data_IF_180131289924
#
_entry.id   IF_180131289924
#
_cell.length_a   1.000
_cell.length_b   1.000
_cell.length_c   1.000
_cell.angle_alpha   90.00
_cell.angle_beta   90.00
_cell.angle_gamma   90.00
#
_symmetry.space_group_name_H-M   'P 1'
#
loop_
_entity.id
_entity.type
_entity.pdbx_description
1 polymer ?
#
# COMPACT_ATOMS: atom_id res chain seq x y z
N UNK A 1 3.38 17.36 -20.29
CA UNK A 1 4.40 17.47 -19.27
C UNK A 1 4.01 16.97 -17.71
N UNK A 2 5.10 16.49 -17.26
CA UNK A 2 5.17 15.97 -15.85
C UNK A 2 4.84 17.52 -14.72
N UNK A 3 3.94 17.28 -13.57
CA UNK A 3 4.02 18.73 -12.81
C UNK A 3 3.66 17.94 -11.55
N UNK A 4 4.96 18.78 -10.38
CA UNK A 4 4.83 18.79 -9.43
C UNK A 4 3.73 18.75 -8.64
N UNK A 5 2.98 18.09 -8.09
CA UNK A 5 1.68 18.29 -7.50
C UNK A 5 1.88 18.24 -5.56
N UNK A 6 3.02 17.57 -5.27
CA UNK A 6 3.03 17.13 -3.92
C UNK A 6 4.40 17.16 -3.53
N UNK A 7 5.29 17.37 -2.79
CA UNK A 7 6.79 16.69 -2.29
C UNK A 7 6.51 16.41 -0.72
N UNK A 8 7.62 15.96 0.07
CA UNK A 8 7.70 15.33 1.26
C UNK A 8 7.47 16.76 2.66
N UNK A 9 8.09 18.05 2.40
CA UNK A 9 8.28 19.09 2.54
C UNK A 9 7.40 20.04 2.71
N UNK A 10 6.54 19.71 1.39
CA UNK A 10 4.99 20.56 1.70
C UNK A 10 3.99 19.00 2.53
N UNK A 11 3.99 18.20 2.48
CA UNK A 11 3.65 16.87 3.32
C UNK A 11 3.68 17.59 4.93
N UNK A 12 4.93 17.46 5.27
CA UNK A 12 4.95 18.35 6.52
C UNK A 12 4.41 18.69 7.13
N UNK A 13 4.37 20.54 5.90
CA UNK A 13 3.48 21.73 6.00
C UNK A 13 2.40 21.44 6.62
N UNK A 14 1.61 20.50 5.59
CA UNK A 14 0.28 20.28 6.09
C UNK A 14 0.33 19.46 7.14
N UNK A 15 0.97 18.59 7.42
CA UNK A 15 0.41 17.88 8.94
C UNK A 15 0.65 18.61 9.87
N UNK A 16 1.71 19.67 9.78
CA UNK A 16 1.52 20.93 11.06
C UNK A 16 0.36 21.61 11.03
N UNK A 17 -0.04 21.85 9.78
CA UNK A 17 -1.11 22.45 10.22
C UNK A 17 -2.44 21.65 10.27
N UNK A 18 -2.49 20.62 9.86
CA UNK A 18 -3.57 19.93 10.41
C UNK A 18 -3.44 19.78 11.79
N UNK A 19 -2.24 19.68 12.36
CA UNK A 19 -2.39 19.29 14.04
C UNK A 19 -2.11 20.66 14.48
N UNK A 20 -1.92 21.78 14.18
CA UNK A 20 -2.60 23.41 14.65
C UNK A 20 -4.02 23.49 14.94
N UNK A 21 -4.73 22.89 13.45
CA UNK A 21 -6.09 22.75 13.64
C UNK A 21 -6.77 22.37 14.88
N UNK A 22 -6.56 20.74 14.58
CA UNK A 22 -6.98 19.80 15.63
C UNK A 22 -6.55 20.48 17.43
N UNK A 23 -5.47 20.97 17.57
CA UNK A 23 -4.89 21.59 19.30
C UNK A 23 -5.70 22.69 19.16
N UNK A 24 -6.54 23.70 17.98
CA UNK A 24 -7.44 24.89 18.46
C UNK A 24 -8.66 24.40 18.07
N UNK A 25 -9.10 23.16 17.96
CA UNK A 25 -10.55 22.75 18.42
C UNK A 25 -10.86 21.95 19.10
N UNK A 26 -9.50 21.43 19.56
CA UNK A 26 -9.75 20.41 21.13
C UNK A 26 -8.02 20.73 21.87
N UNK A 27 -7.94 21.62 22.26
CA UNK A 27 -6.50 22.20 23.49
C UNK A 27 -6.38 20.63 24.53
N UNK A 28 -7.88 20.34 25.15
CA UNK A 28 -7.00 18.98 25.55
C UNK A 28 -6.74 17.09 25.45
N UNK A 29 -6.92 17.96 23.98
CA UNK A 29 -6.34 16.70 23.53
C UNK A 29 -5.33 16.47 23.59
N UNK A 30 -4.58 15.08 24.60
CA UNK A 30 -3.40 14.81 25.29
C UNK A 30 -1.98 14.56 23.97
N UNK A 31 -2.58 13.92 22.85
CA UNK A 31 -1.52 13.95 21.38
C UNK A 31 -1.17 15.41 20.73
N UNK A 32 -2.32 16.03 20.72
CA UNK A 32 -2.39 16.95 19.70
C UNK A 32 -1.16 18.39 19.67
N UNK A 33 -0.84 18.94 21.38
CA UNK A 33 0.38 19.56 21.31
C UNK A 33 1.78 18.45 20.60
N UNK A 34 1.42 17.20 20.71
CA UNK A 34 3.03 16.22 20.37
C UNK A 34 3.24 16.52 19.15
N UNK A 35 2.21 16.30 18.45
CA UNK A 35 2.01 16.20 17.04
C UNK A 35 2.29 17.52 16.17
N UNK A 36 2.10 18.83 16.65
CA UNK A 36 2.64 20.28 16.75
C UNK A 36 4.11 20.18 16.88
N UNK A 37 4.70 19.34 17.88
CA UNK A 37 5.70 19.69 18.13
C UNK A 37 6.57 18.60 17.00
N UNK A 38 5.98 17.38 16.68
CA UNK A 38 6.93 16.72 15.84
C UNK A 38 6.72 16.91 14.65
N UNK A 39 5.80 17.36 14.00
CA UNK A 39 5.73 18.44 12.87
C UNK A 39 6.77 19.67 12.71
N UNK A 40 6.51 20.55 13.91
CA UNK A 40 8.07 21.48 13.75
C UNK A 40 9.35 20.64 13.69
N UNK A 41 9.43 20.19 14.40
CA UNK A 41 10.19 19.08 14.33
C UNK A 41 11.52 18.39 13.01
N UNK A 42 10.20 17.69 12.01
CA UNK A 42 10.62 17.38 10.67
C UNK A 42 10.84 18.30 9.76
N UNK A 43 10.30 19.60 9.57
CA UNK A 43 10.45 20.89 9.07
C UNK A 43 11.55 21.34 9.69
N UNK A 44 12.44 21.84 10.49
CA UNK A 44 13.18 22.29 11.19
C UNK A 44 14.38 21.44 10.46
N UNK A 45 14.64 19.89 10.55
CA UNK A 45 15.11 19.25 10.21
C UNK A 45 15.67 19.13 8.97
N UNK A 46 14.51 19.49 7.83
CA UNK A 46 14.39 19.37 6.60
C UNK A 46 13.99 18.07 6.45
N UNK A 47 13.77 16.98 6.73
CA UNK A 47 13.27 15.49 7.02
C UNK A 47 11.70 15.53 6.33
N UNK A 48 11.91 15.28 5.25
CA UNK A 48 10.35 14.38 4.70
C UNK A 48 10.13 13.09 4.91
N UNK A 49 8.99 12.54 5.28
CA UNK A 49 8.86 10.99 5.64
C UNK A 49 8.84 10.99 3.85
N UNK A 50 8.94 9.52 3.38
CA UNK A 50 8.84 9.13 2.26
C UNK A 50 7.26 8.74 2.11
N UNK A 51 7.15 8.97 0.63
CA UNK A 51 5.38 8.38 0.12
C UNK A 51 5.99 7.03 0.03
N UNK A 52 5.53 5.88 -0.30
CA UNK A 52 5.53 4.16 -0.23
C UNK A 52 4.74 3.98 -1.27
N UNK A 53 3.16 4.34 -0.99
CA UNK A 53 1.87 3.91 -1.87
C UNK A 53 0.87 4.77 -2.82
N UNK A 54 0.43 4.79 -3.78
CA UNK A 54 -0.63 5.69 -3.98
C UNK A 54 -1.71 4.71 -4.66
N UNK A 55 -2.54 5.03 -4.23
CA UNK A 55 -3.99 5.06 -4.97
C UNK A 55 -5.00 5.48 -5.30
N UNK A 56 -5.16 5.84 -6.75
CA UNK A 56 -6.45 6.50 -7.03
C UNK A 56 -7.10 6.02 -7.38
N UNK A 57 -8.63 6.14 -7.10
CA UNK A 57 -9.86 5.71 -7.37
C UNK A 57 -11.19 6.54 -8.06
N UNK A 58 -10.60 7.58 -8.68
CA UNK A 58 -11.23 8.39 -9.66
C UNK A 58 -10.18 9.35 -9.76
N UNK A 59 -10.55 10.43 -11.10
CA UNK A 59 -10.26 11.11 -11.55
C UNK A 59 -9.40 12.03 -10.89
N UNK A 60 -10.47 12.90 -9.70
CA UNK A 60 -10.51 13.69 -8.47
C UNK A 60 -9.71 12.81 -7.60
N UNK A 61 -9.85 11.88 -7.29
CA UNK A 61 -9.61 11.38 -5.89
C UNK A 61 -8.24 10.69 -5.53
N UNK A 62 -7.72 10.74 -4.55
CA UNK A 62 -6.06 9.92 -4.45
C UNK A 62 -5.77 10.00 -3.18
N UNK A 63 -4.86 8.58 -2.81
CA UNK A 63 -4.67 9.56 -1.63
C UNK A 63 -3.01 8.49 -1.92
N UNK A 64 -2.12 8.90 -0.55
CA UNK A 64 -0.95 8.63 -0.83
C UNK A 64 -0.58 8.14 0.53
N UNK A 65 0.06 7.23 0.70
CA UNK A 65 0.50 6.28 2.25
C UNK A 65 2.10 6.42 2.07
N UNK A 66 2.45 6.58 3.50
CA UNK A 66 4.07 6.34 3.45
C UNK A 66 4.28 5.70 5.04
N UNK A 67 5.90 6.15 5.04
CA UNK A 67 6.05 6.35 6.62
C UNK A 67 5.56 6.75 7.65
N UNK A 68 5.43 6.16 8.92
CA UNK A 68 5.00 6.44 10.17
C UNK A 68 3.41 7.16 10.20
N UNK A 69 2.79 6.21 9.60
CA UNK A 69 0.99 6.61 8.82
C UNK A 69 1.10 7.81 8.50
N UNK A 70 1.89 7.75 7.37
CA UNK A 70 1.69 9.74 6.60
C UNK A 70 0.89 9.56 5.44
N UNK A 71 -0.09 9.81 6.22
CA UNK A 71 -1.25 9.74 4.44
C UNK A 71 -2.02 11.03 4.36
N UNK A 72 -1.86 11.30 2.80
CA UNK A 72 -2.41 12.71 2.08
C UNK A 72 -3.25 12.51 1.19
N UNK A 73 -4.57 13.17 1.03
CA UNK A 73 -5.31 12.76 0.19
C UNK A 73 -5.50 14.08 -0.55
N UNK A 74 -5.62 13.95 -1.67
CA UNK A 74 -6.94 15.16 -2.53
C UNK A 74 -8.12 14.75 -3.23
N UNK A 75 -8.89 15.38 -3.28
CA UNK A 75 -10.17 15.17 -3.89
C UNK A 75 -10.62 15.81 -5.48
N UNK A 76 -9.63 16.61 -6.03
CA UNK A 76 -9.48 17.94 -6.51
C UNK A 76 -8.49 17.48 -7.69
N UNK A 77 -7.89 16.18 -8.15
CA UNK A 77 -7.09 15.88 -9.24
C UNK A 77 -5.51 16.34 -8.66
N UNK A 78 -5.12 16.59 -7.48
CA UNK A 78 -3.84 16.83 -6.79
C UNK A 78 -3.86 18.12 -7.17
N UNK A 79 -4.48 18.81 -7.31
CA UNK A 79 -4.86 20.71 -7.27
C UNK A 79 -4.28 20.71 -5.63
N UNK A 80 -4.75 20.25 -4.62
CA UNK A 80 -4.55 20.46 -3.41
C UNK A 80 -4.60 19.33 -2.37
N UNK A 81 -3.39 19.07 -1.77
CA UNK A 81 -4.00 18.04 -0.85
C UNK A 81 -4.00 18.10 0.88
N UNK A 82 -4.49 17.57 1.43
CA UNK A 82 -4.55 17.57 2.66
C UNK A 82 -4.00 16.25 3.93
N UNK A 83 -3.81 16.75 4.87
CA UNK A 83 -3.22 15.75 5.56
C UNK A 83 -4.16 14.56 6.38
N UNK A 84 -4.05 13.46 6.17
CA UNK A 84 -5.32 12.30 6.61
C UNK A 84 -5.08 11.07 7.20
N UNK A 85 -3.38 11.50 8.09
CA UNK A 85 -2.81 10.44 9.13
C UNK A 85 -3.79 10.26 10.24
N UNK A 86 -4.82 10.81 10.48
CA UNK A 86 -5.56 11.19 11.49
C UNK A 86 -6.80 9.89 11.29
N UNK A 87 -6.92 9.76 10.12
CA UNK A 87 -8.30 9.06 9.76
C UNK A 87 -8.07 7.58 9.29
N UNK A 88 -6.54 7.39 9.64
CA UNK A 88 -6.21 6.22 9.50
C UNK A 88 -5.77 5.53 11.52
N UNK A 89 -6.66 4.43 12.09
CA UNK A 89 -6.91 4.05 13.09
C UNK A 89 -5.44 3.38 13.27
N UNK A 90 -4.45 3.53 13.94
CA UNK A 90 -2.95 3.34 13.97
C UNK A 90 -2.55 4.31 15.17
N UNK A 91 -2.50 4.72 15.93
CA UNK A 91 -1.91 4.94 17.22
C UNK A 91 -0.32 4.95 17.45
N UNK A 92 0.26 3.62 16.82
CA UNK A 92 1.39 3.46 16.94
C UNK A 92 2.19 4.00 15.77
N UNK A 93 1.46 4.37 14.62
CA UNK A 93 2.07 5.47 13.30
C UNK A 93 3.11 4.47 12.30
N UNK A 94 2.83 3.11 12.55
CA UNK A 94 3.50 1.83 11.12
C UNK A 94 3.63 2.44 9.92
N UNK A 95 4.59 1.88 9.27
CA UNK A 95 4.62 2.18 7.77
C UNK A 95 3.34 1.57 6.95
N UNK A 96 3.09 1.79 6.67
CA UNK A 96 2.10 1.81 5.66
C UNK A 96 2.29 1.66 3.85
N UNK A 97 2.85 0.25 3.53
CA UNK A 97 3.68 0.04 2.16
C UNK A 97 2.93 -0.09 1.19
N UNK A 98 1.96 -0.48 1.32
CA UNK A 98 0.83 -1.06 -0.20
C UNK A 98 -0.64 -1.06 0.37
N UNK A 99 -1.32 -0.80 -0.75
CA UNK A 99 -2.08 -0.80 -0.82
C UNK A 99 -3.29 -1.52 -2.10
N UNK A 100 -5.40 -1.86 -1.87
CA UNK A 100 -5.52 -2.40 -2.77
C UNK A 100 -7.13 -1.76 -2.80
N UNK A 101 -7.23 -1.48 -4.25
CA UNK A 101 -9.11 -1.20 -4.13
C UNK A 101 -9.97 -2.65 -4.45
N UNK A 102 -10.87 -2.80 -3.57
CA UNK A 102 -11.76 -4.16 -3.73
C UNK A 102 -13.14 -3.24 -4.25
N UNK A 103 -13.75 -3.45 -4.97
CA UNK A 103 -15.13 -2.83 -5.11
C UNK A 103 -14.89 -1.08 -5.01
N UNK A 104 -15.86 -1.00 -3.95
CA UNK A 104 -15.80 0.01 -3.36
C UNK A 104 -14.94 0.30 -2.22
N UNK A 105 -13.99 -0.59 -1.56
CA UNK A 105 -13.43 -0.52 -0.38
C UNK A 105 -11.82 -0.11 -0.69
N UNK A 106 -11.24 0.12 0.70
CA UNK A 106 -9.88 0.51 0.04
C UNK A 106 -8.97 -0.08 1.23
N UNK A 107 -8.26 -0.90 0.90
CA UNK A 107 -7.10 -1.27 1.50
C UNK A 107 -5.93 -0.59 1.80
N UNK A 108 -5.27 -0.50 2.79
CA UNK A 108 -3.89 -0.27 3.44
C UNK A 108 -2.97 -0.75 4.04
N UNK A 109 -2.12 -2.07 3.66
CA UNK A 109 -0.97 -3.00 4.63
C UNK A 109 0.46 -2.52 4.87
N UNK A 110 0.29 -2.67 6.14
CA UNK A 110 2.03 -2.47 6.43
C UNK A 110 2.72 -3.30 7.55
N UNK A 111 3.09 -3.00 8.73
CA UNK A 111 3.64 -3.29 9.58
C UNK A 111 3.12 -3.85 10.42
N UNK A 112 4.15 -4.90 11.24
CA UNK A 112 3.19 -6.19 11.92
C UNK A 112 1.96 -6.65 11.77
N UNK A 113 1.49 -6.94 9.88
CA UNK A 113 0.49 -7.97 9.24
C UNK A 113 -0.59 -7.13 9.38
N UNK A 114 -0.57 -5.59 9.72
CA UNK A 114 -1.89 -4.46 10.11
C UNK A 114 -2.31 -4.49 8.35
N UNK A 115 -3.52 -4.68 8.76
CA UNK A 115 -4.33 -4.60 7.55
C UNK A 115 -5.66 -3.49 8.10
N UNK A 116 -5.73 -1.81 7.33
CA UNK A 116 -6.91 -1.33 7.46
C UNK A 116 -7.55 -0.98 6.05
N UNK A 117 -9.32 -1.45 6.40
CA UNK A 117 -10.22 -0.97 5.50
C UNK A 117 -11.05 0.09 5.55
N UNK A 118 -11.03 1.07 4.50
CA UNK A 118 -12.25 2.29 4.18
C UNK A 118 -13.17 1.63 3.61
N UNK A 119 -14.55 1.73 4.08
CA UNK A 119 -15.76 1.46 3.16
C UNK A 119 -16.48 2.48 3.27
N UNK A 120 -16.05 3.15 2.93
CA UNK A 120 -16.69 5.36 3.07
C UNK A 120 -15.51 6.00 1.94
N UNK A 121 -15.12 5.32 1.01
CA UNK A 121 -14.49 6.20 0.01
C UNK A 121 -13.38 6.53 0.18
N UNK A 122 -12.64 5.82 1.61
CA UNK A 122 -11.19 6.90 2.28
C UNK A 122 -11.67 7.98 3.37
N UNK A 123 -12.53 7.84 3.49
CA UNK A 123 -12.70 9.09 4.93
C UNK A 123 -12.63 8.60 6.48
N UNK A 124 -12.85 7.44 6.44
CA UNK A 124 -12.03 6.56 7.41
C UNK A 124 -11.26 5.19 7.17
N UNK A 125 -9.97 4.78 7.86
CA UNK A 125 -9.71 3.35 7.89
C UNK A 125 -9.56 2.62 8.92
N UNK A 126 -10.65 2.08 9.39
CA UNK A 126 -10.31 1.08 11.01
C UNK A 126 -9.68 0.20 10.35
N UNK A 127 -8.99 -0.70 11.49
CA UNK A 127 -8.01 -1.32 11.48
C UNK A 127 -9.13 -2.45 11.29
N UNK A 128 -8.65 -3.77 10.60
CA UNK A 128 -9.34 -4.98 10.60
C UNK A 128 -8.85 -5.98 11.10
N UNK A 129 -9.01 -7.32 10.89
CA UNK A 129 -8.44 -8.61 11.83
C UNK A 129 -7.16 -8.47 11.08
N UNK A 130 -5.95 -8.69 12.06
CA UNK A 130 -4.24 -8.51 11.14
C UNK A 130 -4.17 -9.95 10.12
N UNK A 131 -3.17 -9.87 9.34
CA UNK A 131 -3.16 -10.97 8.48
C UNK A 131 -1.59 -11.61 9.26
N UNK A 132 -1.64 -12.32 10.17
CA UNK A 132 -0.08 -12.83 10.42
C UNK A 132 0.40 -11.72 11.53
N UNK A 133 1.67 -11.67 11.28
CA UNK A 133 2.32 -10.71 12.13
C UNK A 133 3.33 -10.29 11.70
N UNK A 134 3.91 -10.51 10.67
CA UNK A 134 4.92 -9.69 9.64
C UNK A 134 4.69 -8.52 8.73
N UNK A 135 5.44 -8.09 8.43
CA UNK A 135 6.01 -6.87 7.24
C UNK A 135 4.84 -7.25 6.02
N UNK A 136 3.92 -6.73 5.74
CA UNK A 136 3.52 -6.59 4.42
C UNK A 136 3.44 -5.44 3.31
N UNK A 137 3.80 -5.85 2.38
CA UNK A 137 4.70 -5.15 1.32
C UNK A 137 3.35 -4.56 0.53
N UNK A 138 2.70 -5.28 0.10
CA UNK A 138 1.37 -4.86 -0.79
C UNK A 138 0.16 -5.24 -0.71
N UNK A 139 -1.23 -5.43 -1.22
CA UNK A 139 -2.38 -5.81 -1.16
C UNK A 139 -2.90 -5.97 -3.18
N UNK A 140 -3.46 -7.22 -2.96
CA UNK A 140 -4.43 -6.83 -4.35
C UNK A 140 -5.68 -7.60 -4.27
N UNK A 141 -7.03 -6.76 -5.26
CA UNK A 141 -8.18 -7.62 -5.54
C UNK A 141 -8.25 -8.93 -6.10
N UNK A 142 -8.88 -10.13 -5.86
CA UNK A 142 -8.74 -11.11 -6.51
C UNK A 142 -9.37 -11.12 -7.32
N UNK A 143 -10.67 -10.35 -7.45
CA UNK A 143 -11.62 -10.28 -9.15
C UNK A 143 -13.19 -10.74 -8.93
N UNK A 144 -13.10 -11.82 -7.62
CA UNK A 144 -13.90 -12.21 -6.79
C UNK A 144 -14.65 -11.80 -5.76
N UNK A 145 -13.89 -10.66 -5.55
CA UNK A 145 -14.26 -9.74 -4.00
C UNK A 145 -13.86 -10.03 -3.08
N UNK A 146 -12.68 -10.93 -3.07
CA UNK A 146 -11.72 -10.84 -2.45
C UNK A 146 -10.20 -10.07 -1.90
N UNK A 147 -9.66 -10.56 -1.27
CA UNK A 147 -7.91 -9.70 -1.09
C UNK A 147 -7.18 -10.77 -0.51
N UNK A 148 -5.83 -10.43 -1.29
CA UNK A 148 -4.98 -10.80 -1.37
C UNK A 148 -3.99 -9.52 -0.44
N UNK A 149 -3.21 -10.40 0.86
CA UNK A 149 -2.18 -9.10 1.18
C UNK A 149 -0.53 -10.36 1.40
N UNK A 150 0.35 -9.80 0.79
CA UNK A 150 1.31 -10.75 0.52
C UNK A 150 3.03 -9.68 1.44
N UNK A 151 4.14 -9.91 1.63
CA UNK A 151 5.24 -9.68 2.14
C UNK A 151 6.24 -10.16 2.51
N UNK A 152 6.96 -10.06 4.00
CA UNK A 152 8.61 -10.74 4.11
C UNK A 152 8.32 -12.04 4.34
N UNK A 153 9.44 -13.06 4.04
CA UNK A 153 9.28 -14.35 4.36
C UNK A 153 8.58 -15.24 3.49
N UNK A 154 8.21 -14.84 2.51
CA UNK A 154 7.36 -15.46 1.72
C UNK A 154 5.50 -15.23 2.47
N UNK A 155 5.34 -14.53 3.15
CA UNK A 155 3.91 -14.19 3.28
C UNK A 155 3.00 -13.91 2.53
N UNK A 156 2.12 -14.55 2.34
CA UNK A 156 1.00 -14.48 1.59
C UNK A 156 -0.72 -14.82 2.05
N UNK A 157 -1.18 -14.13 2.39
CA UNK A 157 -2.70 -14.40 3.28
C UNK A 157 -4.10 -14.23 2.15
N UNK A 158 -4.80 -14.78 1.96
CA UNK A 158 -6.29 -14.27 1.51
C UNK A 158 -7.31 -14.15 2.53
N UNK A 159 -8.16 -13.08 2.09
CA UNK A 159 -9.36 -12.81 2.63
C UNK A 159 -10.36 -13.02 1.44
N UNK A 160 -11.68 -13.15 1.72
CA UNK A 160 -13.05 -13.54 1.13
C UNK A 160 -13.67 -13.01 1.98
N UNK A 161 -13.93 -12.65 2.92
CA UNK A 161 -14.66 -11.90 4.23
C UNK A 161 -14.22 -9.98 4.42
N UNK A 162 -14.03 -9.36 3.72
CA UNK A 162 -13.26 -8.11 3.21
C UNK A 162 -12.44 -8.34 5.00
N UNK A 163 -11.70 -8.38 5.04
CA UNK A 163 -10.41 -8.61 6.01
C UNK A 163 -10.89 -9.14 7.72
N UNK A 164 -12.40 -9.65 8.21
CA UNK A 164 -13.01 -10.30 8.81
C UNK A 164 -11.57 -11.45 9.58
N UNK A 165 -11.35 -12.15 8.20
CA UNK A 165 -10.50 -13.02 8.65
C UNK A 165 -8.88 -13.98 7.20
N UNK A 166 -8.44 -14.06 7.84
CA UNK A 166 -7.19 -14.47 6.49
C UNK A 166 -6.96 -16.10 6.77
N UNK A 167 -6.83 -16.36 6.08
CA UNK A 167 -5.94 -17.81 5.48
C UNK A 167 -4.81 -17.64 4.76
N UNK A 168 -3.53 -18.30 5.39
CA UNK A 168 -2.32 -18.45 4.74
C UNK A 168 -2.60 -19.15 3.50
N UNK A 169 -1.77 -18.80 2.48
CA UNK A 169 -1.62 -19.68 1.55
C UNK A 169 -0.03 -20.04 1.43
N UNK A 170 0.32 -21.54 1.71
CA UNK A 170 1.22 -22.01 1.78
C UNK A 170 2.04 -21.84 0.51
N UNK A 171 3.13 -21.06 0.58
CA UNK A 171 4.31 -21.04 -0.49
C UNK A 171 5.75 -21.82 -0.46
N UNK A 172 6.21 -21.97 -1.90
CA UNK A 172 7.90 -23.13 -1.72
C UNK A 172 8.85 -22.39 -1.47
N UNK A 173 8.23 -21.11 -1.42
CA UNK A 173 9.81 -20.09 -1.15
C UNK A 173 9.58 -19.08 0.15
N UNK A 174 10.44 -18.73 0.63
CA UNK A 174 10.22 -17.53 1.80
C UNK A 174 11.17 -16.36 1.12
N UNK A 175 11.35 -16.20 0.30
CA UNK A 175 11.43 -14.95 -0.48
C UNK A 175 10.23 -14.02 -0.30
N UNK A 176 10.53 -12.89 0.17
CA UNK A 176 10.16 -11.24 0.18
C UNK A 176 8.85 -11.35 -1.20
N UNK A 177 7.91 -11.36 -1.12
CA UNK A 177 6.92 -11.10 -1.93
C UNK A 177 6.65 -9.45 -2.12
N UNK A 178 7.05 -8.93 -3.46
CA UNK A 178 7.14 -7.41 -3.90
C UNK A 178 6.51 -6.68 -4.15
N UNK A 179 5.14 -7.51 -5.14
CA UNK A 179 4.16 -6.75 -6.19
C UNK A 179 3.24 -8.37 -6.84
N UNK A 180 2.19 -7.93 -6.72
CA UNK A 180 1.26 -8.49 -7.59
C UNK A 180 0.07 -7.67 -8.23
N UNK A 181 0.18 -8.46 -9.23
CA UNK A 181 -0.73 -8.01 -10.41
C UNK A 181 -2.02 -8.84 -11.13
N UNK A 182 -3.21 -8.40 -11.26
CA UNK A 182 -4.12 -9.28 -12.10
C UNK A 182 -3.90 -9.09 -13.76
N UNK A 183 -3.55 -10.26 -14.51
CA UNK A 183 -3.39 -9.62 -15.86
C UNK A 183 -4.59 -9.90 -16.83
N UNK A 184 -4.29 -9.79 -17.89
CA UNK A 184 -5.79 -9.48 -18.63
C UNK A 184 -6.56 -10.67 -18.86
N UNK A 185 -6.17 -11.96 -18.75
CA UNK A 185 -6.54 -13.13 -18.18
C UNK A 185 -7.27 -13.51 -17.40
N UNK A 186 -7.65 -12.57 -16.37
CA UNK A 186 -7.81 -13.05 -14.78
C UNK A 186 -6.72 -13.39 -13.76
N UNK A 187 -5.50 -13.83 -14.40
CA UNK A 187 -4.94 -14.81 -13.18
C UNK A 187 -4.08 -13.83 -12.67
N UNK A 188 -3.69 -14.25 -11.32
CA UNK A 188 -2.63 -13.06 -10.85
C UNK A 188 -1.46 -13.81 -10.36
N UNK A 189 -0.41 -12.73 -11.33
CA UNK A 189 1.02 -12.97 -10.75
C UNK A 189 1.50 -12.27 -9.81
N UNK A 190 1.90 -13.08 -8.82
CA UNK A 190 3.26 -12.91 -7.90
C UNK A 190 4.54 -12.82 -8.06
N UNK A 191 5.07 -11.60 -7.43
CA UNK A 191 6.12 -11.60 -7.88
C UNK A 191 7.34 -11.15 -6.49
N UNK A 192 8.49 -11.70 -6.47
CA UNK A 192 9.56 -11.12 -5.01
C UNK A 192 10.65 -11.65 -5.92
N UNK A 193 11.62 -11.05 -4.55
CA UNK A 193 12.93 -10.93 -4.61
C UNK A 193 13.53 -12.52 -4.75
N UNK A 194 15.14 -12.43 -4.86
CA UNK A 194 15.52 -14.07 -5.67
C UNK A 194 15.00 -14.47 -7.35
N UNK A 195 14.13 -13.54 -7.45
CA UNK A 195 13.45 -13.74 -8.61
C UNK A 195 12.52 -14.62 -9.08
N UNK A 196 11.46 -14.59 -7.98
CA UNK A 196 10.73 -15.62 -7.79
C UNK A 196 9.49 -15.07 -8.88
N UNK A 197 8.55 -15.94 -9.16
CA UNK A 197 7.15 -15.73 -10.03
C UNK A 197 6.61 -16.62 -9.78
N UNK A 198 5.32 -16.20 -9.46
CA UNK A 198 4.24 -17.62 -9.35
C UNK A 198 2.72 -16.86 -9.89
N UNK A 199 2.04 -17.79 -10.74
CA UNK A 199 0.73 -17.59 -11.05
C UNK A 199 -0.22 -18.44 -10.43
N UNK A 200 -1.49 -17.76 -10.48
CA UNK A 200 -2.54 -17.87 -9.87
C UNK A 200 -3.82 -18.16 -10.52
N UNK A 201 -4.34 -19.03 -10.87
CA UNK A 201 -5.59 -19.05 -11.91
C UNK A 201 -7.08 -19.57 -11.19
N UNK A 202 -7.38 -19.34 -10.11
CA UNK A 202 -8.17 -19.68 -9.12
C UNK A 202 -8.30 -18.69 -8.07
N UNK A 203 -8.04 -17.33 -8.11
CA UNK A 203 -8.72 -16.20 -7.56
C UNK A 203 -7.67 -15.84 -6.24
N UNK A 204 -6.60 -16.36 -6.57
CA UNK A 204 -5.38 -16.39 -5.54
C UNK A 204 -5.67 -17.70 -4.26
N UNK A 205 -6.17 -18.51 -4.77
CA UNK A 205 -6.43 -19.44 -3.59
C UNK A 205 -5.41 -20.68 -3.76
N UNK A 206 -4.99 -20.76 -4.89
CA UNK A 206 -3.21 -21.54 -4.71
C UNK A 206 -2.62 -20.52 -5.79
N UNK A 207 -1.13 -21.15 -6.03
CA UNK A 207 -0.51 -20.09 -6.96
C UNK A 207 0.65 -21.54 -7.17
N UNK A 208 1.07 -21.55 -8.39
CA UNK A 208 2.38 -22.40 -9.26
C UNK A 208 3.44 -21.13 -9.62
N UNK A 209 4.49 -21.83 -8.97
CA UNK A 209 5.37 -21.16 -9.32
C UNK A 209 5.80 -22.01 -10.86
N UNK A 210 6.12 -20.03 -12.12
CA UNK A 210 6.60 -19.86 -13.05
C UNK A 210 8.14 -20.80 -13.19
N UNK A 211 8.50 -21.30 -14.40
CA UNK A 211 9.48 -22.28 -14.67
C UNK A 211 10.98 -21.63 -14.22
N UNK A 212 10.52 -19.97 -15.41
CA UNK A 212 11.82 -19.05 -15.46
C UNK A 212 11.99 -18.45 -13.87
N UNK A 213 13.04 -18.54 -13.21
CA UNK A 213 13.73 -18.12 -12.28
C UNK A 213 14.64 -17.27 -12.50
N UNK A 214 14.15 -15.46 -12.72
CA UNK A 214 15.24 -15.01 -12.88
C UNK A 214 15.99 -14.52 -11.53
N UNK A 215 17.30 -14.70 -12.04
CA UNK A 215 18.77 -13.91 -11.52
C UNK A 215 18.56 -12.60 -10.99
N UNK A 216 17.55 -11.96 -10.61
CA UNK A 216 17.70 -10.49 -10.10
C UNK A 216 16.22 -10.56 -9.56
N UNK A 217 16.44 -9.36 -8.17
CA UNK A 217 15.28 -9.12 -7.53
C UNK A 217 14.43 -8.43 -8.08
N UNK A 218 12.87 -9.06 -7.83
CA UNK A 218 12.15 -8.57 -8.89
C UNK A 218 11.45 -7.45 -7.61
N UNK A 219 11.05 -6.07 -8.37
CA UNK A 219 10.45 -4.66 -7.51
C UNK A 219 9.12 -4.82 -8.01
N UNK A 220 9.13 -4.79 -9.16
CA UNK A 220 7.23 -4.16 -9.81
C UNK A 220 7.10 -5.25 -11.10
N UNK A 221 6.01 -5.56 -11.17
CA UNK A 221 5.39 -6.23 -12.36
C UNK A 221 4.53 -4.74 -13.23
N UNK A 222 4.42 -5.06 -14.48
CA UNK A 222 2.96 -4.61 -15.06
C UNK A 222 2.53 -4.79 -16.38
N UNK A 223 1.02 -5.17 -16.76
CA UNK A 223 1.05 -5.55 -18.45
C UNK A 223 0.55 -4.58 -18.92
N UNK A 224 1.44 -4.61 -20.32
CA UNK A 224 1.40 -3.52 -21.16
C UNK A 224 0.08 -4.29 -22.05
N UNK A 225 -0.86 -2.86 -22.66
CA UNK A 225 -2.02 -3.00 -23.39
C UNK A 225 -2.26 -3.99 -24.59
N UNK A 226 -1.03 -4.64 -25.00
CA UNK A 226 -0.51 -5.51 -25.92
C UNK A 226 -0.53 -6.44 -25.38
N UNK A 227 -0.25 -7.24 -23.84
CA UNK A 227 -0.48 -8.57 -23.08
C UNK A 227 0.79 -8.80 -22.57
N UNK A 228 2.00 -7.95 -23.12
CA UNK A 228 2.97 -8.38 -22.44
C UNK A 228 2.98 -7.93 -21.13
N UNK A 229 3.53 -9.04 -20.66
CA UNK A 229 4.21 -8.65 -19.38
C UNK A 229 5.51 -7.93 -19.47
N UNK A 230 5.97 -6.66 -18.28
CA UNK A 230 7.05 -6.55 -18.02
C UNK A 230 7.26 -6.53 -16.41
N UNK A 231 8.35 -7.10 -16.18
CA UNK A 231 9.15 -6.66 -14.41
C UNK A 231 9.90 -5.59 -14.62
N UNK A 232 9.76 -4.63 -13.44
CA UNK A 232 11.19 -4.20 -12.94
C UNK A 232 12.35 -4.88 -11.49
N UNK A 233 13.48 -4.81 -11.69
CA UNK A 233 13.96 -4.87 -10.45
C UNK A 233 15.63 -4.61 -10.66
N UNK A 234 16.39 -4.70 -9.91
CA UNK A 234 17.89 -4.47 -9.44
C UNK A 234 18.56 -4.33 -10.55
N UNK A 235 17.93 -4.91 -11.56
CA UNK A 235 18.97 -5.59 -13.39
C UNK A 235 18.26 -4.81 -14.19
N UNK A 236 17.44 -3.80 -13.83
CA UNK A 236 16.26 -2.88 -14.92
C UNK A 236 15.31 -3.68 -15.06
N UNK A 237 14.64 -3.37 -16.28
CA UNK A 237 13.28 -3.58 -16.81
C UNK A 237 13.59 -4.57 -17.83
N UNK A 238 12.79 -6.01 -17.92
CA UNK A 238 12.77 -7.01 -18.63
C UNK A 238 11.20 -7.52 -19.00
N UNK A 239 11.18 -7.74 -20.51
CA UNK A 239 9.62 -8.54 -20.71
C UNK A 239 9.66 -9.79 -20.37
N UNK A 240 8.92 -10.38 -19.65
CA UNK A 240 8.46 -11.62 -19.02
C UNK A 240 7.54 -12.39 -20.14
N UNK A 241 8.50 -13.51 -20.52
CA UNK A 241 7.80 -14.83 -21.68
C UNK A 241 7.29 -15.68 -20.66
N UNK A 242 5.95 -16.24 -20.82
CA UNK A 242 5.26 -17.06 -20.47
C UNK A 242 5.65 -18.41 -21.73
#
# INVERSE_FOLDING_TARGET
SWQLQLNGLQANQLTLHAAQLAVAQDSQSPGAPLAVARANHLIAQNDPKPFLSLVAFSPQRAIVFGAYRLTMRTNDGGKTWADWSLNIADPLSHHLYGEAVVGHDIYAVGEAGLVFRSKDGGDSFPQVAPAGSTTLFGALGTGDGGVLVYGVAGTLYRSSNGGASWVAINMPSSANFTDAITLNSGAILLTGESGVIYISHDHGNSFTALPARLPMAIFAAAQAPDGTVVIAGDRGILPLKF
#
